data_IF_342358997158
#
_entry.id   IF_342358997158
#
_cell.length_a   1.000
_cell.length_b   1.000
_cell.length_c   1.000
_cell.angle_alpha   90.00
_cell.angle_beta   90.00
_cell.angle_gamma   90.00
#
_symmetry.space_group_name_H-M   'P 1'
#
loop_
_entity.id
_entity.type
_entity.pdbx_description
1 polymer ?
#
# COMPACT_ATOMS: atom_id res chain seq x y z
N UNK A 1 -7.57 -3.69 32.19
CA UNK A 1 -5.74 -3.46 31.93
C UNK A 1 -5.90 -4.88 31.04
N UNK A 2 -6.11 -4.95 29.96
CA UNK A 2 -6.73 -6.51 29.28
C UNK A 2 -7.15 -5.76 27.29
N UNK A 3 -7.14 -4.61 27.08
CA UNK A 3 -6.94 -4.03 25.93
C UNK A 3 -6.19 -3.92 24.75
N UNK A 4 -4.85 -4.11 25.18
CA UNK A 4 -3.35 -4.29 24.93
C UNK A 4 -2.94 -5.17 24.07
N UNK A 5 -3.54 -6.60 24.24
CA UNK A 5 -3.23 -8.10 23.96
C UNK A 5 -4.00 -8.40 22.38
N UNK A 6 -4.22 -7.91 21.74
CA UNK A 6 -5.60 -8.53 20.65
C UNK A 6 -4.95 -7.72 18.77
N UNK A 7 -3.58 -7.08 19.29
CA UNK A 7 -2.88 -6.20 18.17
C UNK A 7 -3.13 -7.38 17.09
N UNK A 8 -3.50 -7.73 15.86
CA UNK A 8 -3.48 -8.79 14.95
C UNK A 8 -1.85 -9.28 15.08
N UNK A 9 -1.74 -10.67 15.03
CA UNK A 9 -0.49 -11.52 15.12
C UNK A 9 0.25 -11.49 13.63
N UNK A 10 -0.05 -10.44 12.59
CA UNK A 10 0.19 -10.78 11.78
C UNK A 10 0.98 -9.40 10.59
N UNK A 11 0.91 -8.52 11.48
CA UNK A 11 1.32 -6.87 10.66
C UNK A 11 1.45 -6.38 11.66
N UNK A 12 3.13 -5.78 11.54
CA UNK A 12 4.13 -5.29 12.21
C UNK A 12 4.46 -3.55 12.12
N UNK A 13 4.24 -2.82 12.58
CA UNK A 13 4.13 -1.20 11.88
C UNK A 13 5.84 -1.25 11.92
N UNK A 14 6.90 -1.89 11.95
CA UNK A 14 8.31 -2.05 11.95
C UNK A 14 8.32 -2.59 10.91
N UNK A 15 8.08 -3.37 10.54
CA UNK A 15 8.42 -4.19 8.93
C UNK A 15 7.56 -3.26 8.24
N UNK A 16 6.31 -2.84 8.39
CA UNK A 16 5.95 -1.51 7.33
C UNK A 16 6.52 -0.21 6.95
N UNK A 17 7.46 0.15 8.04
CA UNK A 17 8.43 1.27 7.80
C UNK A 17 9.64 0.90 7.15
N UNK A 18 10.00 -0.48 7.44
CA UNK A 18 11.43 -1.21 6.55
C UNK A 18 11.23 -1.00 5.35
N UNK A 19 9.89 -1.51 5.01
CA UNK A 19 9.30 -1.98 3.40
C UNK A 19 9.28 -0.39 3.13
N UNK A 20 8.56 0.57 3.39
CA UNK A 20 8.54 1.94 3.01
C UNK A 20 9.53 2.50 2.39
N UNK A 21 10.46 2.18 3.72
CA UNK A 21 11.97 3.05 3.41
C UNK A 21 12.56 2.25 1.95
N UNK A 22 12.63 0.94 1.95
CA UNK A 22 12.95 0.17 0.97
C UNK A 22 12.54 0.62 -0.39
N UNK A 23 11.07 0.97 -0.67
CA UNK A 23 10.17 1.24 -1.61
C UNK A 23 10.44 2.59 -2.36
N UNK A 24 10.94 3.43 -1.18
CA UNK A 24 11.72 5.01 -1.78
C UNK A 24 12.78 4.88 -2.64
N UNK A 25 13.58 3.75 -2.18
CA UNK A 25 14.81 3.71 -2.33
C UNK A 25 14.69 3.20 -3.69
N UNK A 26 13.99 2.45 -4.15
CA UNK A 26 13.51 1.96 -5.29
C UNK A 26 13.36 2.91 -6.59
N UNK A 27 12.60 3.93 -6.09
CA UNK A 27 12.35 5.15 -6.74
C UNK A 27 13.25 6.00 -6.75
N UNK A 28 14.08 6.42 -5.62
CA UNK A 28 15.24 7.42 -5.93
C UNK A 28 16.68 6.95 -5.51
N UNK A 29 17.26 6.71 -6.67
CA UNK A 29 18.72 6.05 -6.90
C UNK A 29 19.82 6.74 -5.93
N UNK A 30 19.64 8.09 -5.70
CA UNK A 30 20.47 8.78 -5.06
C UNK A 30 20.17 8.27 -3.62
N UNK A 31 18.74 8.16 -2.90
CA UNK A 31 18.57 8.04 -1.93
C UNK A 31 18.76 6.38 -1.83
N UNK A 32 18.81 5.21 -2.69
CA UNK A 32 19.36 3.79 -2.74
C UNK A 32 20.84 3.98 -1.70
N UNK A 33 21.66 4.69 -2.93
CA UNK A 33 23.32 4.63 -2.43
C UNK A 33 23.36 4.98 -1.27
N UNK A 34 22.95 5.88 -1.02
CA UNK A 34 22.88 6.99 0.59
C UNK A 34 22.15 6.22 1.93
N UNK A 35 21.70 4.83 1.47
CA UNK A 35 21.58 4.24 2.23
C UNK A 35 22.25 2.81 2.88
N UNK A 36 22.42 2.61 1.26
CA UNK A 36 23.84 1.44 1.47
C UNK A 36 24.42 1.46 1.74
N UNK A 37 25.49 3.04 1.80
CA UNK A 37 26.64 3.54 2.17
C UNK A 37 27.08 3.53 3.76
N UNK A 38 25.96 2.97 4.20
CA UNK A 38 25.61 3.01 5.66
C UNK A 38 25.04 1.96 6.00
N UNK A 39 25.13 0.80 5.74
CA UNK A 39 24.63 -0.08 6.73
C UNK A 39 23.25 -0.95 6.24
N UNK A 40 23.47 -1.80 5.12
CA UNK A 40 22.19 -2.93 5.29
C UNK A 40 22.97 -4.01 6.39
N UNK A 41 22.09 -4.14 7.59
CA UNK A 41 22.49 -5.03 8.64
C UNK A 41 22.14 -4.99 9.84
N UNK A 42 21.08 -5.55 10.73
CA UNK A 42 20.75 -5.55 11.63
C UNK A 42 19.99 -4.41 12.60
N UNK A 43 18.67 -4.07 12.12
CA UNK A 43 17.88 -3.05 12.58
C UNK A 43 17.05 -4.23 13.64
N UNK A 44 16.70 -3.92 14.75
CA UNK A 44 15.70 -4.48 15.57
C UNK A 44 14.78 -4.18 15.67
N UNK A 45 13.43 -4.64 14.71
CA UNK A 45 12.27 -4.17 15.07
C UNK A 45 11.14 -4.53 16.25
N UNK A 46 12.39 -4.65 17.32
CA UNK A 46 11.58 -4.29 19.02
C UNK A 46 12.04 -3.42 19.45
N UNK A 47 13.05 -2.61 19.07
CA UNK A 47 13.98 -1.38 19.85
C UNK A 47 13.47 -0.21 18.93
N UNK A 48 12.75 0.40 19.91
CA UNK A 48 12.36 1.92 20.07
C UNK A 48 13.64 2.57 19.06
N UNK A 49 14.70 2.23 20.16
CA UNK A 49 16.13 3.17 19.35
C UNK A 49 16.73 2.99 18.54
N UNK A 50 16.37 1.06 17.98
CA UNK A 50 16.54 0.81 16.64
C UNK A 50 16.18 1.80 15.59
N UNK A 51 14.55 1.67 15.62
CA UNK A 51 13.86 2.41 14.73
C UNK A 51 13.59 3.88 14.45
N UNK A 52 13.92 3.92 16.07
CA UNK A 52 14.19 6.15 15.52
C UNK A 52 15.55 6.05 14.94
N UNK A 53 16.78 4.96 15.54
CA UNK A 53 18.05 5.86 14.32
C UNK A 53 17.63 4.96 12.64
N UNK A 54 17.01 4.47 12.12
CA UNK A 54 16.57 4.11 11.17
C UNK A 54 15.96 5.12 10.83
N UNK A 55 15.14 5.47 10.51
CA UNK A 55 13.99 6.47 10.38
C UNK A 55 14.40 7.81 10.16
N UNK A 56 15.49 8.20 11.46
CA UNK A 56 16.33 9.62 11.68
C UNK A 56 17.34 9.69 10.32
N UNK A 57 18.18 8.53 10.17
CA UNK A 57 18.98 8.05 8.83
C UNK A 57 18.21 8.37 7.52
N UNK A 58 16.97 7.97 7.50
CA UNK A 58 16.32 7.97 6.47
C UNK A 58 15.91 9.76 5.99
N UNK A 59 15.40 10.17 6.95
CA UNK A 59 15.15 11.54 7.18
C UNK A 59 16.39 12.76 6.84
N UNK A 60 17.25 12.42 7.22
CA UNK A 60 18.87 12.73 7.22
C UNK A 60 19.08 12.60 5.68
N UNK A 61 18.90 11.71 5.07
CA UNK A 61 19.12 11.30 3.73
C UNK A 61 18.28 12.16 2.65
N UNK A 62 16.86 12.14 2.77
CA UNK A 62 15.64 12.88 2.37
C UNK A 62 16.20 14.66 2.18
N UNK A 63 16.23 15.21 3.26
CA UNK A 63 16.75 16.04 3.26
C UNK A 63 18.00 16.49 2.70
N UNK A 64 18.57 15.65 2.56
CA UNK A 64 20.19 15.70 1.29
C UNK A 64 19.68 15.28 -0.33
N UNK A 65 19.02 14.73 -0.70
CA UNK A 65 18.26 14.71 -1.59
C UNK A 65 17.35 16.19 -1.94
N UNK A 66 16.47 16.93 -1.05
CA UNK A 66 15.79 17.89 -1.59
C UNK A 66 16.89 18.82 -1.52
N UNK A 67 17.64 19.13 -1.02
CA UNK A 67 18.86 19.75 -1.49
C UNK A 67 19.71 19.63 -2.82
N UNK A 68 19.58 18.22 -2.93
CA UNK A 68 20.56 18.34 -4.66
C UNK A 68 19.30 18.50 -5.51
N UNK A 69 18.16 18.35 -5.18
CA UNK A 69 16.81 18.70 -6.46
C UNK A 69 16.35 20.25 -6.38
N UNK A 70 17.06 21.21 -5.21
CA UNK A 70 17.24 22.46 -6.00
C UNK A 70 18.41 22.83 -6.60
N UNK A 71 19.60 22.24 -6.99
CA UNK A 71 20.57 22.47 -7.55
C UNK A 71 20.34 21.83 -9.35
N UNK A 72 21.27 21.54 -10.03
CA UNK A 72 21.11 21.32 -11.40
C UNK A 72 20.52 19.87 -11.26
N UNK A 73 20.03 19.12 -10.44
CA UNK A 73 19.90 17.34 -10.72
C UNK A 73 18.12 17.39 -10.48
N UNK A 74 17.91 16.94 -11.76
CA UNK A 74 16.31 16.66 -11.95
C UNK A 74 15.93 16.17 -11.17
N UNK A 75 14.60 16.69 -10.19
CA UNK A 75 13.75 16.11 -9.31
C UNK A 75 12.81 14.70 -9.76
N UNK A 76 12.57 13.66 -8.93
CA UNK A 76 11.68 12.58 -9.30
C UNK A 76 10.54 13.21 -9.94
N UNK A 77 9.93 12.66 -11.09
CA UNK A 77 8.49 13.12 -11.96
C UNK A 77 7.95 12.63 -11.19
N UNK A 78 6.16 13.36 -10.74
CA UNK A 78 5.75 13.69 -10.50
C UNK A 78 4.57 12.91 -11.41
N UNK A 79 3.04 12.83 -10.86
CA UNK A 79 1.84 11.94 -11.97
C UNK A 79 2.41 10.77 -12.26
N UNK A 80 3.88 9.92 -11.99
CA UNK A 80 3.96 8.62 -12.84
C UNK A 80 2.89 7.73 -12.03
N UNK A 81 2.07 6.32 -12.86
CA UNK A 81 2.27 5.39 -12.02
C UNK A 81 3.23 4.66 -11.13
N UNK A 82 2.84 4.04 -10.06
CA UNK A 82 3.26 3.28 -9.05
C UNK A 82 3.92 1.91 -10.26
N UNK A 83 5.01 0.92 -9.65
CA UNK A 83 5.23 -0.38 -10.35
C UNK A 83 4.12 -1.48 -9.59
N UNK A 84 3.78 -2.39 -10.10
CA UNK A 84 3.02 -3.29 -9.24
C UNK A 84 3.63 -3.49 -7.97
N UNK A 85 4.93 -3.88 -7.93
CA UNK A 85 5.76 -4.33 -6.43
C UNK A 85 4.94 -2.88 -5.73
N UNK A 86 5.14 -1.67 -6.00
CA UNK A 86 4.93 -0.38 -5.07
C UNK A 86 3.44 -0.66 -4.82
N UNK A 87 2.58 -1.01 -6.04
CA UNK A 87 0.97 -0.30 -5.53
C UNK A 87 0.97 -1.85 -4.74
N UNK A 88 1.27 -3.20 -4.77
CA UNK A 88 0.97 -3.93 -3.42
C UNK A 88 1.41 -3.50 -2.25
N UNK A 89 2.58 -2.80 -2.09
CA UNK A 89 3.08 -2.30 -0.88
C UNK A 89 1.94 -1.13 0.17
N UNK A 90 1.76 -0.44 -1.03
CA UNK A 90 0.48 0.53 -1.08
C UNK A 90 -0.83 0.26 -0.86
N UNK A 91 -1.93 -0.97 -1.37
CA UNK A 91 -2.47 -1.45 -0.98
C UNK A 91 -2.76 -2.10 0.14
N UNK A 92 -1.31 -2.64 0.63
CA UNK A 92 -1.18 -3.55 2.01
C UNK A 92 -1.24 -2.33 2.95
N UNK A 93 -0.47 -1.48 2.94
CA UNK A 93 -0.40 0.00 3.71
C UNK A 93 -2.33 0.11 4.39
N UNK A 94 -2.72 0.24 3.03
CA UNK A 94 -4.11 0.77 3.12
C UNK A 94 -4.97 -0.10 3.72
N UNK A 95 -4.87 -1.30 3.71
CA UNK A 95 -5.43 -1.99 4.14
C UNK A 95 -5.23 -1.97 5.43
N UNK A 96 -4.32 -2.48 5.99
CA UNK A 96 -3.85 -2.22 7.23
C UNK A 96 -4.07 -1.36 8.29
N UNK A 97 -4.48 -0.28 7.40
CA UNK A 97 -4.42 1.22 8.93
C UNK A 97 -6.44 1.53 8.23
N UNK A 98 -6.80 0.76 7.49
CA UNK A 98 -8.49 0.88 7.41
C UNK A 98 -9.01 -0.47 7.88
N UNK A 99 -8.76 -1.17 7.48
CA UNK A 99 -9.50 -2.55 8.47
C UNK A 99 -8.91 -2.91 9.50
N UNK A 100 -9.47 -2.48 11.20
CA UNK A 100 -9.16 -2.65 12.37
C UNK A 100 -9.45 -4.01 12.60
N UNK A 101 -10.25 -4.73 12.36
CA UNK A 101 -10.70 -6.15 12.86
C UNK A 101 -10.96 -6.99 11.42
N UNK A 102 -10.05 -7.79 10.74
CA UNK A 102 -10.36 -8.51 9.51
C UNK A 102 -11.37 -9.60 9.77
N UNK A 103 -11.53 -9.94 11.09
CA UNK A 103 -12.27 -10.77 11.71
C UNK A 103 -13.86 -10.86 11.28
N UNK A 104 -14.45 -9.31 11.47
CA UNK A 104 -15.48 -8.76 11.02
C UNK A 104 -16.27 -8.74 9.20
N UNK A 105 -14.91 -8.79 8.38
CA UNK A 105 -15.32 -9.32 7.18
C UNK A 105 -15.58 -10.48 7.05
N UNK A 106 -15.23 -11.26 7.70
CA UNK A 106 -15.83 -12.86 7.89
C UNK A 106 -16.84 -13.29 8.24
N UNK A 107 -17.87 -12.38 8.64
CA UNK A 107 -19.34 -12.39 9.28
C UNK A 107 -20.62 -12.24 8.24
N UNK A 108 -20.76 -13.19 7.42
CA UNK A 108 -21.89 -13.13 6.57
C UNK A 108 -22.39 -14.00 6.68
N UNK A 109 -23.65 -14.61 6.21
CA UNK A 109 -24.82 -15.37 6.52
C UNK A 109 -24.00 -16.70 5.55
N UNK A 110 -23.80 -17.63 5.67
CA UNK A 110 -23.51 -18.95 4.62
C UNK A 110 -24.26 -19.06 3.51
N UNK A 111 -24.10 -19.01 2.36
CA UNK A 111 -25.15 -19.22 0.88
C UNK A 111 -25.60 -17.77 0.87
N UNK A 112 -25.58 -16.88 1.81
CA UNK A 112 -25.93 -15.21 0.88
C UNK A 112 -24.75 -14.77 -0.16
N UNK A 113 -24.97 -13.47 -0.76
CA UNK A 113 -24.36 -13.12 -1.89
C UNK A 113 -23.14 -12.31 -1.30
N UNK A 114 -23.06 -12.24 -0.13
CA UNK A 114 -21.58 -11.11 1.17
C UNK A 114 -21.29 -11.76 1.66
N UNK A 115 -20.79 -13.11 0.89
CA UNK A 115 -19.15 -13.64 1.56
C UNK A 115 -18.15 -12.83 0.26
N UNK A 116 -17.28 -11.93 1.68
CA UNK A 116 -16.33 -11.64 1.58
C UNK A 116 -15.18 -12.54 0.89
N UNK A 117 -14.47 -12.82 -0.39
CA UNK A 117 -13.83 -13.71 -0.17
C UNK A 117 -12.03 -12.69 -1.24
N UNK A 118 -11.29 -12.16 -0.81
CA UNK A 118 -10.29 -11.04 -0.96
C UNK A 118 -10.09 -11.80 -2.24
N UNK A 119 -10.29 -11.05 -3.30
CA UNK A 119 -9.65 -11.29 -4.65
C UNK A 119 -8.22 -11.37 -5.16
N UNK A 120 -7.41 -12.38 -4.64
CA UNK A 120 -5.45 -11.68 -4.71
C UNK A 120 -5.17 -10.80 -5.49
N UNK A 121 -4.33 -9.65 -5.50
CA UNK A 121 -3.60 -8.46 -5.99
C UNK A 121 -2.84 -9.20 -7.70
N UNK A 122 -2.35 -10.87 -7.90
CA UNK A 122 -2.16 -11.26 -8.45
C UNK A 122 -3.11 -11.46 -10.07
N UNK A 123 -3.99 -12.13 -9.43
CA UNK A 123 -5.12 -12.48 -10.14
C UNK A 123 -5.43 -10.92 -10.38
N UNK A 124 -5.88 -9.51 -10.32
CA UNK A 124 -6.49 -8.22 -10.45
C UNK A 124 -5.61 -8.12 -11.64
N UNK A 125 -3.97 -8.16 -11.26
CA UNK A 125 -3.05 -7.54 -11.81
C UNK A 125 -3.12 -8.72 -13.35
N UNK A 126 -3.65 -9.55 -13.61
CA UNK A 126 -3.67 -10.39 -14.58
C UNK A 126 -4.77 -9.95 -15.10
N UNK A 127 -5.66 -9.71 -14.67
CA UNK A 127 -7.17 -9.37 -15.08
C UNK A 127 -6.88 -7.55 -16.07
N UNK A 128 -5.92 -6.97 -15.30
CA UNK A 128 -5.51 -5.78 -15.67
C UNK A 128 -4.64 -5.78 -16.99
N UNK A 129 -3.97 -6.63 -17.13
CA UNK A 129 -2.89 -6.93 -18.23
C UNK A 129 -3.51 -7.70 -19.86
N UNK A 130 -4.63 -8.30 -19.09
CA UNK A 130 -5.61 -8.73 -20.35
C UNK A 130 -6.36 -7.96 -20.66
N UNK A 131 -7.06 -7.00 -20.23
CA UNK A 131 -7.79 -6.05 -20.25
C UNK A 131 -7.34 -4.73 -20.64
N UNK A 132 -7.28 -4.53 -22.20
CA UNK A 132 -6.73 -3.34 -22.67
C UNK A 132 -7.96 -2.26 -22.24
N UNK A 133 -7.66 -1.36 -20.94
CA UNK A 133 -8.32 -0.50 -20.75
C UNK A 133 -8.05 0.84 -20.90
N UNK A 134 -8.39 1.61 -21.89
CA UNK A 134 -8.28 3.16 -22.37
C UNK A 134 -9.56 3.72 -21.83
N UNK A 135 -8.78 5.35 -21.80
CA UNK A 135 -9.00 7.21 -21.46
C UNK A 135 -10.61 7.18 -21.36
N UNK A 136 -11.53 6.30 -22.15
CA UNK A 136 -13.00 6.77 -22.54
C UNK A 136 -13.34 5.34 -21.51
N UNK A 137 -13.00 4.37 -20.83
CA UNK A 137 -13.28 3.33 -20.47
C UNK A 137 -14.08 3.72 -18.78
N UNK A 138 -15.11 3.24 -18.55
CA UNK A 138 -15.16 2.88 -17.42
C UNK A 138 -15.45 2.06 -16.77
N UNK A 139 -15.04 1.45 -15.42
CA UNK A 139 -14.33 0.58 -14.70
C UNK A 139 -15.55 0.66 -13.48
N UNK A 140 -16.32 -0.36 -12.72
CA UNK A 140 -17.21 -1.06 -12.09
C UNK A 140 -17.41 -2.04 -11.41
N UNK A 141 -17.05 -2.42 -10.28
CA UNK A 141 -16.54 -3.27 -9.44
C UNK A 141 -18.04 -3.69 -8.41
N UNK A 142 -18.67 -4.63 -8.47
CA UNK A 142 -20.17 -5.09 -8.10
C UNK A 142 -19.97 -5.97 -6.95
N UNK A 143 -19.95 -5.70 -5.64
CA UNK A 143 -19.76 -6.42 -4.49
C UNK A 143 -18.57 -5.98 -4.48
N UNK A 144 -18.00 -4.41 -3.84
CA UNK A 144 -16.32 -3.97 -4.33
C UNK A 144 -15.67 -4.38 -2.73
N UNK A 145 -16.40 -4.72 -1.73
CA UNK A 145 -16.07 -5.16 -0.30
C UNK A 145 -15.47 -4.08 0.28
N UNK A 146 -14.34 -3.96 0.78
CA UNK A 146 -13.34 -2.88 1.18
C UNK A 146 -12.70 -2.22 0.08
N UNK A 147 -12.92 -2.40 -1.56
CA UNK A 147 -12.07 -1.37 -2.66
C UNK A 147 -11.00 -1.89 -2.85
N UNK A 148 -10.59 -2.90 -2.37
CA UNK A 148 -9.00 -3.33 -2.84
C UNK A 148 -8.88 -3.44 -4.80
N UNK A 149 -9.92 -4.15 -5.53
CA UNK A 149 -9.59 -4.08 -6.42
C UNK A 149 -9.87 -3.01 -7.07
N UNK A 150 -10.99 -1.94 -7.07
CA UNK A 150 -11.31 -0.28 -7.73
C UNK A 150 -9.97 -0.05 -7.44
N UNK A 151 -9.13 0.62 -6.34
CA UNK A 151 -7.77 1.19 -5.74
C UNK A 151 -7.03 0.80 -6.85
N UNK A 152 -6.80 -1.15 -6.77
CA UNK A 152 -5.63 -1.21 -7.57
C UNK A 152 -5.61 -0.99 -9.42
N UNK A 153 -7.00 -0.96 -9.56
CA UNK A 153 -7.54 -0.57 -11.57
C UNK A 153 -6.96 0.82 -11.63
N UNK A 154 -7.02 1.80 -10.69
CA UNK A 154 -7.35 3.48 -10.88
C UNK A 154 -5.77 3.29 -10.99
N UNK A 155 -5.32 2.84 -10.17
CA UNK A 155 -3.83 3.31 -10.05
C UNK A 155 -2.92 2.37 -11.19
N UNK A 156 -3.23 1.52 -11.84
CA UNK A 156 -2.70 0.49 -13.06
C UNK A 156 -3.16 1.46 -14.46
N UNK A 157 -4.62 1.83 -14.36
CA UNK A 157 -4.79 1.78 -15.21
C UNK A 157 -5.50 3.18 -16.12
N UNK A 158 -5.75 3.79 -17.32
CA UNK A 158 -6.23 5.17 -17.64
C UNK A 158 -7.81 4.75 -18.01
N UNK A 159 -8.66 4.46 -17.48
CA UNK A 159 -10.24 4.70 -17.35
C UNK A 159 -10.47 5.99 -17.01
N UNK A 160 -11.75 6.58 -17.54
CA UNK A 160 -11.95 7.52 -17.31
C UNK A 160 -12.73 7.52 -15.49
N UNK A 161 -12.89 6.58 -15.64
CA UNK A 161 -14.10 6.83 -13.87
C UNK A 161 -13.58 5.12 -13.80
N UNK A 162 -13.84 5.42 -11.92
CA UNK A 162 -13.59 4.32 -11.47
C UNK A 162 -14.61 3.66 -10.29
N UNK A 163 -15.46 3.09 -10.36
CA UNK A 163 -16.80 3.06 -8.95
C UNK A 163 -16.60 1.66 -8.81
N UNK A 164 -17.18 1.35 -7.13
CA UNK A 164 -17.19 0.25 -6.41
C UNK A 164 -18.72 -0.08 -5.91
N UNK A 165 -19.02 -0.50 -5.96
CA UNK A 165 -20.56 -0.67 -4.93
C UNK A 165 -20.69 -1.78 -4.21
N UNK A 166 -20.98 -1.32 -2.89
CA UNK A 166 -21.03 -2.57 -1.64
C UNK A 166 -22.33 -2.39 -1.30
N UNK A 167 -23.21 -3.40 -0.53
CA UNK A 167 -24.55 -3.61 -0.04
C UNK A 167 -23.94 -3.63 1.40
N UNK A 168 -23.03 -4.52 1.68
CA UNK A 168 -22.90 -4.89 3.46
C UNK A 168 -22.33 -3.39 3.88
N UNK A 169 -22.76 -3.53 4.92
CA UNK A 169 -22.52 -1.88 6.07
C UNK A 169 -20.80 -1.91 6.26
N UNK A 170 -20.64 -3.23 6.86
CA UNK A 170 -19.11 -3.48 7.23
C UNK A 170 -18.10 -2.92 6.46
N UNK A 171 -18.35 -4.25 5.40
CA UNK A 171 -17.18 -3.52 4.28
C UNK A 171 -17.22 -2.03 3.88
N UNK A 172 -18.55 -1.76 3.45
CA UNK A 172 -18.76 -0.36 3.04
C UNK A 172 -17.97 0.75 3.91
N UNK A 173 -18.51 0.11 5.33
CA UNK A 173 -17.42 1.51 6.25
C UNK A 173 -16.62 1.54 6.21
N UNK A 174 -15.37 0.24 5.86
CA UNK A 174 -14.16 -0.10 5.68
C UNK A 174 -13.54 0.88 4.27
N UNK A 175 -14.28 1.00 3.11
CA UNK A 175 -14.21 1.43 2.15
C UNK A 175 -14.43 2.74 2.43
N UNK A 176 -14.58 3.82 2.85
CA UNK A 176 -14.81 5.21 3.30
C UNK A 176 -13.64 5.60 3.52
#
# INVERSE_FOLDING_TARGET
MSDELLKDKHHDAAHEIIETIRWVCEEIPDLKLAMENYVLIDYDTKSFESMQRLCDKYNRAIDSIHQLWKGTTQPMKLNKRPSNGLLRHILQQVYNHSVTDPEKLNNYEPFSPEVYGETSFDLVAQIIDEMEMMEEDTFVDLGSGVGQVVLQVAAATNCKHYYGVEKADIPATYAE
#
